data_IF_994082625836
#
_entry.id   IF_994082625836
#
_cell.length_a   1.000
_cell.length_b   1.000
_cell.length_c   1.000
_cell.angle_alpha   90.00
_cell.angle_beta   90.00
_cell.angle_gamma   90.00
#
_symmetry.space_group_name_H-M   'P 1'
#
loop_
_entity.id
_entity.type
_entity.pdbx_description
1 polymer ?
#
# COMPACT_ATOMS: atom_id res chain seq x y z
N UNK A 1 10.55 -1.38 7.05
CA UNK A 1 9.63 -2.83 7.34
C UNK A 1 10.56 -4.03 7.42
N UNK A 2 10.81 -4.03 6.51
CA UNK A 2 11.94 -5.37 6.44
C UNK A 2 13.09 -5.66 7.79
N UNK A 3 13.38 -4.81 8.23
CA UNK A 3 14.07 -4.94 9.38
C UNK A 3 13.19 -5.04 10.72
N UNK A 4 11.86 -4.66 10.59
CA UNK A 4 11.32 -5.33 12.42
C UNK A 4 10.19 -6.55 11.73
N UNK A 5 11.08 -7.23 10.50
CA UNK A 5 10.30 -8.58 10.39
C UNK A 5 8.79 -8.56 9.34
N UNK A 6 8.39 -7.70 9.35
CA UNK A 6 6.89 -7.39 8.61
C UNK A 6 7.70 -6.39 7.37
N UNK A 7 7.76 -7.26 6.45
CA UNK A 7 7.90 -6.49 4.45
C UNK A 7 6.49 -6.05 4.38
N UNK A 8 6.40 -5.46 3.04
CA UNK A 8 5.54 -4.82 2.53
C UNK A 8 5.21 -5.97 1.32
N UNK A 9 3.91 -6.36 1.80
CA UNK A 9 3.33 -7.31 0.61
C UNK A 9 3.63 -6.58 -1.15
N UNK A 10 4.04 -7.63 -1.97
CA UNK A 10 4.20 -7.47 -3.67
C UNK A 10 5.76 -6.34 -3.55
N UNK A 11 6.62 -6.29 -2.38
CA UNK A 11 7.78 -5.67 -2.23
C UNK A 11 8.70 -6.61 -2.75
N UNK A 12 8.88 -6.81 -4.04
CA UNK A 12 10.16 -8.00 -4.79
C UNK A 12 11.54 -7.98 -4.40
N UNK A 13 12.21 -6.27 -4.00
CA UNK A 13 13.50 -6.47 -3.48
C UNK A 13 13.89 -6.72 -2.13
N UNK A 14 12.59 -6.35 -1.08
CA UNK A 14 12.85 -6.66 0.62
C UNK A 14 11.63 -7.37 0.84
N UNK A 15 10.61 -7.80 0.29
CA UNK A 15 9.89 -8.81 0.31
C UNK A 15 9.89 -10.47 1.20
N UNK A 16 9.10 -10.88 1.13
CA UNK A 16 9.53 -12.67 1.67
C UNK A 16 8.34 -13.07 0.00
N UNK A 17 9.55 -14.12 -0.67
CA UNK A 17 8.84 -14.55 -1.81
C UNK A 17 7.43 -15.47 -1.69
N UNK A 18 7.44 -16.44 -0.61
CA UNK A 18 6.68 -17.11 -0.07
C UNK A 18 5.50 -16.15 0.32
N UNK A 19 5.49 -14.86 0.67
CA UNK A 19 4.32 -13.89 1.34
C UNK A 19 3.77 -13.45 -0.08
N UNK A 20 4.41 -12.81 -1.18
CA UNK A 20 4.53 -12.32 -2.05
C UNK A 20 3.40 -13.42 -3.34
N UNK A 21 4.15 -14.64 -3.05
CA UNK A 21 3.28 -15.83 -3.63
C UNK A 21 1.95 -16.17 -3.12
N UNK A 22 1.59 -15.91 -2.08
CA UNK A 22 0.39 -15.86 -1.46
C UNK A 22 -0.48 -14.92 -2.06
N UNK A 23 0.42 -13.90 -1.53
CA UNK A 23 -0.47 -12.33 -2.21
C UNK A 23 -1.22 -12.40 -3.73
N UNK A 24 -0.33 -13.21 -4.25
CA UNK A 24 -0.88 -12.82 -5.71
C UNK A 24 -1.91 -14.12 -5.95
N UNK A 25 -1.24 -15.42 -5.52
CA UNK A 25 -2.52 -16.46 -5.68
C UNK A 25 -3.52 -16.46 -5.20
N UNK A 26 -3.35 -15.93 -3.90
CA UNK A 26 -4.84 -16.04 -3.27
C UNK A 26 -5.94 -14.51 -3.21
N UNK A 27 -5.30 -13.45 -3.13
CA UNK A 27 -5.63 -12.19 -3.23
C UNK A 27 -5.92 -11.62 -4.42
N UNK A 28 -5.02 -12.04 -5.66
CA UNK A 28 -4.83 -11.27 -7.18
C UNK A 28 -3.86 -9.77 -7.38
N UNK A 29 -3.16 -9.73 -5.94
CA UNK A 29 -2.19 -8.71 -5.42
C UNK A 29 -0.87 -8.78 -6.11
N UNK A 30 -0.94 -8.26 -7.37
CA UNK A 30 0.53 -8.55 -8.14
C UNK A 30 1.29 -7.00 -7.98
N UNK A 31 1.18 -6.27 -7.45
CA UNK A 31 1.70 -5.20 -7.21
C UNK A 31 2.68 -4.59 -5.86
N UNK A 32 2.81 -3.83 -5.10
CA UNK A 32 3.62 -3.29 -3.91
C UNK A 32 2.24 -2.96 -3.34
N UNK A 33 1.97 -3.16 -2.07
CA UNK A 33 0.93 -2.71 -1.49
C UNK A 33 1.33 -1.30 -0.69
N UNK A 34 1.62 -0.60 -1.16
CA UNK A 34 1.84 0.79 -0.72
C UNK A 34 1.19 1.93 -1.58
N UNK A 35 0.50 2.68 -0.73
CA UNK A 35 -0.37 4.01 -1.39
C UNK A 35 -0.08 5.44 -0.34
N UNK A 36 0.71 6.34 -1.26
CA UNK A 36 0.47 7.79 -0.31
C UNK A 36 -0.88 8.25 -0.54
N UNK A 37 -1.74 8.42 0.52
CA UNK A 37 -3.23 8.68 0.45
C UNK A 37 -3.07 10.18 0.74
N UNK A 38 -2.20 10.91 1.45
CA UNK A 38 -2.14 12.34 2.26
C UNK A 38 -0.65 12.74 1.87
N UNK A 39 -0.29 13.98 1.32
CA UNK A 39 0.36 14.65 1.14
C UNK A 39 0.34 16.07 1.89
N UNK A 40 0.91 16.58 2.85
CA UNK A 40 0.85 18.02 3.06
C UNK A 40 2.43 18.75 2.72
N UNK A 41 2.50 19.89 2.15
CA UNK A 41 3.33 20.85 1.94
C UNK A 41 3.28 22.37 2.14
N UNK A 42 3.95 22.85 1.81
CA UNK A 42 3.48 24.49 2.22
C UNK A 42 3.63 24.55 0.82
N UNK A 43 2.64 25.86 0.13
CA UNK A 43 2.24 25.99 -0.91
C UNK A 43 3.60 26.94 -1.84
N UNK A 44 3.64 26.74 -2.92
CA UNK A 44 5.50 27.47 -3.07
C UNK A 44 5.12 29.33 -3.19
N UNK A 45 3.83 29.53 -3.86
CA UNK A 45 3.61 30.84 -4.23
C UNK A 45 2.85 31.23 -2.72
N UNK A 46 1.38 31.11 -2.31
CA UNK A 46 1.01 31.33 -1.23
C UNK A 46 1.40 31.28 -0.21
N UNK A 47 2.76 30.45 0.41
CA UNK A 47 3.37 30.16 1.61
C UNK A 47 2.11 28.91 2.54
N UNK A 48 0.66 28.95 2.25
CA UNK A 48 0.03 28.41 2.61
C UNK A 48 0.10 27.10 3.39
N UNK A 49 -0.13 26.45 3.83
CA UNK A 49 -0.78 25.03 4.14
C UNK A 49 -1.47 24.12 3.57
N UNK A 50 -0.85 23.11 2.39
CA UNK A 50 -1.68 22.24 1.34
C UNK A 50 -1.37 21.02 1.69
N UNK A 51 -3.12 20.43 1.91
CA UNK A 51 -3.26 19.13 2.12
C UNK A 51 -3.73 18.77 1.00
N UNK A 52 -3.33 17.36 0.04
CA UNK A 52 -3.99 17.11 -0.53
C UNK A 52 -3.85 15.36 -0.46
N UNK A 53 -5.21 14.73 -0.70
CA UNK A 53 -5.74 13.63 -0.53
C UNK A 53 -5.84 12.91 -2.00
N UNK A 54 -5.43 11.63 -1.89
CA UNK A 54 -5.60 10.46 -3.11
C UNK A 54 -6.01 9.36 -2.30
N UNK A 55 -7.28 8.78 -3.02
CA UNK A 55 -8.24 7.57 -3.23
C UNK A 55 -7.28 6.38 -3.27
N UNK A 56 -7.39 5.00 -2.69
CA UNK A 56 -6.68 4.07 -3.16
C UNK A 56 -6.78 3.81 -4.61
N UNK A 57 -6.19 3.62 -4.83
CA UNK A 57 -6.04 2.93 -6.84
C UNK A 57 -7.07 1.65 -6.66
N UNK A 58 -7.79 1.11 -7.39
CA UNK A 58 -8.76 -0.04 -7.51
C UNK A 58 -8.06 -0.90 -7.29
N UNK A 59 -7.36 -1.54 -7.61
CA UNK A 59 -6.22 -2.81 -7.32
C UNK A 59 -5.93 -2.83 -6.04
N UNK A 60 -5.70 -1.67 -5.50
CA UNK A 60 -5.41 -1.74 -3.97
C UNK A 60 -6.75 -1.90 -3.19
N UNK A 61 -7.69 -1.28 -3.41
CA UNK A 61 -9.23 -1.23 -2.81
C UNK A 61 -9.75 -2.95 -2.78
N UNK A 62 -9.70 -3.40 -4.17
CA UNK A 62 -10.25 -5.01 -4.38
C UNK A 62 -9.31 -6.04 -3.06
N UNK A 63 -7.69 -5.58 -3.17
CA UNK A 63 -6.94 -6.57 -2.46
C UNK A 63 -7.47 -6.32 -0.61
N UNK A 64 -7.80 -5.05 -0.04
CA UNK A 64 -8.12 -4.51 1.05
C UNK A 64 -9.71 -5.56 1.18
N UNK A 65 -10.59 -5.41 0.07
CA UNK A 65 -11.90 -5.90 0.38
C UNK A 65 -11.49 -7.24 0.40
N UNK A 66 -10.58 -8.30 -0.11
CA UNK A 66 -10.75 -9.86 -0.01
C UNK A 66 -9.79 -9.71 1.41
N UNK A 67 -9.04 -8.83 2.23
CA UNK A 67 -8.49 -9.45 2.93
C UNK A 67 -9.63 -9.23 4.18
N UNK A 68 -10.69 -8.54 3.92
CA UNK A 68 -11.27 -7.67 5.17
C UNK A 68 -12.39 -9.43 5.80
N UNK A 69 -12.45 -10.76 5.00
CA UNK A 69 -12.42 -11.88 5.16
C UNK A 69 -11.66 -12.77 5.90
N UNK A 70 -10.56 -11.79 6.35
CA UNK A 70 -10.13 -12.93 7.53
C UNK A 70 -10.13 -11.91 8.43
N UNK A 71 -10.56 -10.94 8.48
CA UNK A 71 -10.53 -10.12 10.24
C UNK A 71 -11.02 -11.03 11.18
N UNK A 72 -10.23 -11.27 12.32
CA UNK A 72 -11.13 -11.93 13.33
C UNK A 72 -11.99 -11.11 14.12
#
# INVERSE_FOLDING_TARGET
MKHISHPISGDVKYGKGNHNRLFRDELNCDRLMLAATDLNLVHPISNEPLTLHCSFENSFQATLDKLEQYKV
#
